data_IF_588909107827
#
_entry.id   IF_588909107827
#
_cell.length_a   1.000
_cell.length_b   1.000
_cell.length_c   1.000
_cell.angle_alpha   90.00
_cell.angle_beta   90.00
_cell.angle_gamma   90.00
#
_symmetry.space_group_name_H-M   'P 1'
#
loop_
_entity.id
_entity.type
_entity.pdbx_description
1 polymer ?
#
# COMPACT_ATOMS: atom_id res chain seq x y z
N UNK A 1 -3.54 1.48 -4.23
CA UNK A 1 -2.99 1.11 -2.76
C UNK A 1 -1.94 -0.16 -2.92
N UNK A 2 -1.74 -1.10 -1.64
CA UNK A 2 -0.77 -2.02 -2.46
C UNK A 2 -0.48 -3.19 -0.97
N UNK A 3 -1.64 -4.06 -1.28
CA UNK A 3 -2.67 -4.24 -0.31
C UNK A 3 -1.45 -5.93 0.66
N UNK A 4 -0.71 -6.18 -0.43
CA UNK A 4 0.07 -7.52 -0.10
C UNK A 4 1.30 -6.94 1.18
N UNK A 5 1.77 -5.61 0.92
CA UNK A 5 2.75 -4.94 1.56
C UNK A 5 2.28 -4.48 2.49
N UNK A 6 0.81 -3.73 2.34
CA UNK A 6 0.35 -3.57 4.12
C UNK A 6 0.35 -5.00 4.87
N UNK A 7 -0.06 -6.12 4.19
CA UNK A 7 -0.32 -7.37 5.29
C UNK A 7 1.30 -7.23 5.44
N UNK A 8 2.77 -6.95 4.74
CA UNK A 8 3.88 -7.55 5.40
C UNK A 8 4.36 -5.91 6.50
N UNK A 9 3.45 -5.12 6.37
CA UNK A 9 3.82 -3.88 7.25
C UNK A 9 3.06 -4.23 8.94
N UNK A 10 1.57 -4.88 8.92
CA UNK A 10 0.83 -5.19 9.77
C UNK A 10 1.16 -6.50 10.65
N UNK A 11 1.76 -7.44 9.65
CA UNK A 11 2.57 -8.77 10.26
C UNK A 11 3.80 -8.19 11.13
N UNK A 12 4.76 -7.22 10.52
CA UNK A 12 6.09 -6.38 11.01
C UNK A 12 5.92 -6.06 12.54
N UNK A 13 4.54 -5.16 11.93
CA UNK A 13 4.10 -4.37 13.36
C UNK A 13 3.91 -5.48 14.61
N UNK A 14 2.89 -6.24 14.24
CA UNK A 14 2.23 -7.08 15.51
C UNK A 14 3.68 -8.09 15.87
N UNK A 15 4.79 -8.55 15.15
CA UNK A 15 6.00 -9.12 15.78
C UNK A 15 6.61 -8.42 16.46
N UNK A 16 7.20 -7.12 16.04
CA UNK A 16 7.87 -5.68 16.77
C UNK A 16 7.19 -5.33 17.67
N UNK A 17 6.26 -5.29 18.21
CA UNK A 17 5.31 -4.65 19.39
C UNK A 17 4.58 -5.22 20.03
N UNK A 18 3.79 -6.75 19.53
CA UNK A 18 2.91 -7.47 19.80
C UNK A 18 1.47 -6.60 19.86
N UNK A 19 1.42 -6.19 18.94
CA UNK A 19 -0.08 -4.99 19.08
C UNK A 19 -0.24 -4.45 18.07
N UNK A 20 -1.22 -4.37 17.40
CA UNK A 20 -1.65 -2.97 16.09
C UNK A 20 -2.37 -1.75 16.88
N UNK A 21 -3.06 -2.26 18.24
CA UNK A 21 -4.24 -0.76 18.49
C UNK A 21 -2.64 0.30 19.55
N UNK A 22 -3.47 1.14 19.80
CA UNK A 22 -2.99 2.40 20.30
C UNK A 22 -1.34 2.38 20.44
N UNK A 23 -1.22 2.65 19.14
CA UNK A 23 0.21 3.18 18.52
C UNK A 23 0.15 4.65 17.99
N UNK A 24 1.59 5.42 18.40
CA UNK A 24 1.45 6.41 17.46
C UNK A 24 2.46 6.03 16.32
N UNK A 25 2.11 6.54 15.24
CA UNK A 25 2.33 5.67 14.40
C UNK A 25 3.20 7.14 13.18
N UNK A 26 4.11 7.27 13.31
CA UNK A 26 5.06 8.70 12.53
C UNK A 26 5.36 8.13 10.81
N UNK A 27 4.59 8.70 9.97
CA UNK A 27 4.63 8.80 8.29
C UNK A 27 5.58 9.39 7.80
N UNK A 28 6.71 9.06 6.99
CA UNK A 28 7.65 10.10 7.13
C UNK A 28 8.11 10.01 5.63
N UNK A 29 8.30 11.46 4.88
CA UNK A 29 9.05 11.51 3.41
C UNK A 29 7.60 11.76 2.64
N UNK A 30 7.55 11.03 1.33
CA UNK A 30 6.73 11.15 0.23
C UNK A 30 5.29 10.50 0.41
N UNK A 31 4.53 11.43 1.14
CA UNK A 31 3.16 10.88 1.77
C UNK A 31 2.26 11.42 0.47
N UNK A 32 1.87 12.09 0.12
CA UNK A 32 1.16 12.66 -1.58
C UNK A 32 1.28 11.38 -2.33
N UNK A 33 2.63 10.57 -2.61
CA UNK A 33 2.49 9.76 -3.55
C UNK A 33 2.65 8.06 -2.84
N UNK A 34 3.06 7.65 -1.41
CA UNK A 34 3.01 6.93 -0.75
C UNK A 34 2.09 5.81 -0.90
N UNK A 35 2.06 4.92 -2.04
CA UNK A 35 0.92 4.21 -2.11
C UNK A 35 0.98 3.17 -0.98
N UNK A 36 2.05 2.43 -0.21
CA UNK A 36 2.35 2.13 0.94
C UNK A 36 1.65 2.59 1.97
N UNK A 37 2.21 3.78 2.43
CA UNK A 37 1.79 4.81 3.23
C UNK A 37 0.22 4.90 3.46
N UNK A 38 -0.42 5.46 2.54
CA UNK A 38 -2.16 5.19 2.02
C UNK A 38 -2.57 4.09 2.67
N UNK A 39 -2.11 3.02 2.44
CA UNK A 39 -2.47 1.21 2.62
C UNK A 39 -2.90 1.30 4.04
N UNK A 40 -1.57 2.02 4.01
CA UNK A 40 -1.19 1.63 5.56
C UNK A 40 -1.76 2.10 6.86
N UNK A 41 -2.25 3.41 6.29
CA UNK A 41 -3.47 4.07 7.30
C UNK A 41 -4.35 3.57 7.12
N UNK A 42 -5.09 3.26 5.87
CA UNK A 42 -6.32 2.81 5.89
C UNK A 42 -6.33 1.02 6.06
N UNK A 43 -5.17 0.68 6.71
CA UNK A 43 -5.59 -1.22 7.75
C UNK A 43 -5.31 -0.06 8.91
N UNK A 44 -4.19 0.82 9.48
CA UNK A 44 -4.36 1.03 10.85
C UNK A 44 -5.30 1.56 11.54
N UNK A 45 -6.25 2.72 11.04
CA UNK A 45 -7.31 3.28 11.26
C UNK A 45 -8.45 2.43 11.73
N UNK A 46 -8.28 1.18 11.32
CA UNK A 46 -9.17 0.02 11.90
C UNK A 46 -8.57 -0.21 13.30
N UNK A 47 -7.72 -0.34 13.59
CA UNK A 47 -7.39 -0.68 15.16
C UNK A 47 -7.86 0.82 16.26
N UNK A 48 -7.95 0.38 17.47
CA UNK A 48 -8.20 1.19 18.16
C UNK A 48 -7.51 1.98 19.02
N UNK A 49 -7.74 3.50 19.40
CA UNK A 49 -6.53 4.16 19.88
C UNK A 49 -5.31 4.60 18.97
N UNK A 50 -5.05 4.45 17.82
CA UNK A 50 -3.57 4.68 17.23
C UNK A 50 -3.95 6.14 16.94
N UNK A 51 -2.85 7.11 16.28
CA UNK A 51 -2.84 7.90 16.00
C UNK A 51 -1.62 8.28 15.28
N UNK A 52 -1.52 9.28 14.76
CA UNK A 52 -0.78 9.35 13.18
C UNK A 52 -0.02 10.67 13.24
N UNK A 53 1.84 10.99 12.93
CA UNK A 53 2.08 11.86 13.35
C UNK A 53 2.44 11.75 11.73
N UNK A 54 1.97 12.82 10.40
CA UNK A 54 2.68 12.79 9.20
C UNK A 54 3.82 13.82 9.46
N UNK A 55 4.89 13.54 8.78
CA UNK A 55 5.99 14.14 8.64
C UNK A 55 6.26 14.20 7.22
N UNK A 56 6.46 15.68 6.53
CA UNK A 56 6.69 15.69 4.90
C UNK A 56 6.37 17.13 5.03
N UNK A 57 6.76 17.47 4.11
CA UNK A 57 7.23 19.01 3.44
C UNK A 57 5.62 19.07 2.58
N UNK A 58 5.18 20.39 3.14
CA UNK A 58 3.97 21.18 2.39
C UNK A 58 3.80 20.50 0.78
N UNK A 59 4.87 20.06 -0.22
CA UNK A 59 4.27 19.60 -1.26
C UNK A 59 4.41 18.00 -1.27
N UNK A 60 4.61 17.18 -0.47
CA UNK A 60 4.72 16.32 -0.27
C UNK A 60 3.61 15.74 0.31
N UNK A 61 2.86 16.13 1.50
CA UNK A 61 1.75 16.32 2.08
C UNK A 61 0.46 15.53 1.62
N UNK A 62 -0.01 14.57 2.83
CA UNK A 62 -0.89 13.51 2.70
C UNK A 62 -2.18 14.32 2.16
N UNK A 63 -2.80 13.25 1.02
CA UNK A 63 -3.80 13.45 0.16
C UNK A 63 -4.80 13.93 0.85
N UNK A 64 -6.02 15.02 0.81
CA UNK A 64 -7.24 15.37 1.64
C UNK A 64 -8.05 14.19 1.62
N UNK A 65 -8.19 13.05 0.90
CA UNK A 65 -8.90 12.19 0.88
C UNK A 65 -8.45 11.21 1.62
N UNK A 66 -7.68 11.17 1.90
CA UNK A 66 -6.90 10.12 3.24
C UNK A 66 -7.12 10.72 4.52
N UNK A 67 -6.57 12.03 4.74
CA UNK A 67 -7.44 13.24 6.04
C UNK A 67 -8.60 12.51 6.35
N UNK A 68 -9.37 12.90 5.73
CA UNK A 68 -11.12 12.51 5.90
C UNK A 68 -11.32 11.43 6.43
N UNK A 69 -10.55 10.53 5.32
CA UNK A 69 -10.45 9.08 6.47
C UNK A 69 -9.94 8.49 7.86
N UNK A 70 -9.16 9.37 7.72
CA UNK A 70 -8.69 9.52 9.51
C UNK A 70 -9.83 9.95 10.60
N UNK A 71 -10.57 11.05 10.14
CA UNK A 71 -11.40 11.67 10.30
C UNK A 71 -12.16 10.78 10.62
N UNK A 72 -13.01 10.40 9.74
CA UNK A 72 -14.15 9.69 9.89
C UNK A 72 -14.15 8.48 10.59
N UNK A 73 -12.59 7.97 10.22
CA UNK A 73 -12.47 6.93 11.59
C UNK A 73 -12.64 7.38 13.39
N UNK A 74 -12.56 8.64 13.75
CA UNK A 74 -12.25 9.45 15.14
C UNK A 74 -10.53 9.06 15.26
N UNK A 75 -9.91 9.13 14.34
CA UNK A 75 -8.27 8.78 14.98
C UNK A 75 -7.49 10.04 15.04
N UNK A 76 -6.77 10.07 15.53
CA UNK A 76 -6.54 11.83 16.09
C UNK A 76 -4.90 11.50 14.90
N UNK A 77 -4.82 12.83 14.24
CA UNK A 77 -3.36 12.84 13.66
C UNK A 77 -3.05 14.40 13.79
N UNK A 78 -1.83 14.86 13.49
CA UNK A 78 -1.22 16.46 13.23
C UNK A 78 -0.10 15.90 12.09
N UNK A 79 0.33 16.86 11.58
CA UNK A 79 1.11 17.32 10.30
C UNK A 79 2.32 18.14 11.07
N UNK A 80 3.66 17.50 10.82
CA UNK A 80 4.49 18.13 11.18
C UNK A 80 5.96 17.99 10.98
N UNK A 81 6.67 19.38 10.20
CA UNK A 81 8.01 19.89 9.33
C UNK A 81 9.05 19.04 9.80
N UNK A 82 9.20 19.08 10.99
CA UNK A 82 10.59 18.08 11.47
C UNK A 82 10.43 16.75 11.94
N UNK A 83 11.08 15.85 11.33
CA UNK A 83 11.39 14.55 12.33
C UNK A 83 11.91 14.58 13.33
N UNK A 84 12.86 14.76 13.96
CA UNK A 84 13.27 15.27 15.37
C UNK A 84 12.43 15.85 16.30
N UNK A 85 11.53 16.16 16.28
CA UNK A 85 10.35 17.08 16.94
C UNK A 85 9.72 15.90 16.95
N UNK A 86 9.19 15.03 16.25
CA UNK A 86 8.23 14.13 16.30
C UNK A 86 8.82 12.31 17.02
N UNK A 87 10.10 12.29 16.78
CA UNK A 87 10.42 10.91 17.43
C UNK A 87 10.13 10.78 19.25
N UNK A 88 10.63 11.33 19.76
CA UNK A 88 9.97 11.27 20.84
C UNK A 88 8.70 10.63 21.19
N UNK A 89 7.82 10.93 20.55
CA UNK A 89 6.29 10.50 21.25
C UNK A 89 6.04 8.98 20.13
N UNK A 90 6.66 9.10 19.39
CA UNK A 90 6.54 7.68 18.32
C UNK A 90 6.52 6.47 18.63
N UNK A 91 5.75 5.64 18.50
CA UNK A 91 5.75 4.01 18.39
C UNK A 91 6.56 3.33 17.38
N UNK A 92 6.05 3.99 16.19
CA UNK A 92 6.57 3.31 14.95
C UNK A 92 6.84 4.56 14.10
N UNK A 93 8.30 4.58 13.26
CA UNK A 93 8.22 5.10 12.32
C UNK A 93 8.87 4.40 11.28
N UNK A 94 7.57 5.04 9.93
CA UNK A 94 7.70 4.18 8.95
C UNK A 94 7.91 5.21 7.92
N UNK A 95 9.26 4.92 7.63
CA UNK A 95 10.22 5.99 6.81
C UNK A 95 9.58 5.32 4.83
N UNK A 96 9.55 6.48 3.97
CA UNK A 96 9.31 6.29 2.39
C UNK A 96 10.19 7.31 1.75
N UNK A 97 10.77 6.42 0.64
CA UNK A 97 11.60 7.15 -0.26
C UNK A 97 10.94 8.29 -1.23
N UNK A 98 12.11 9.54 -1.01
CA UNK A 98 11.39 10.38 -2.53
C UNK A 98 11.81 9.71 -3.56
N UNK A 99 10.56 9.53 -4.30
CA UNK A 99 10.49 8.90 -6.08
C UNK A 99 11.49 10.07 -6.35
N UNK A 100 12.27 10.19 -7.06
CA UNK A 100 12.78 11.22 -8.19
C UNK A 100 11.82 11.26 -9.53
N UNK A 101 11.32 10.14 -10.04
CA UNK A 101 10.49 10.06 -11.24
C UNK A 101 9.33 10.72 -10.88
N UNK A 102 8.56 11.36 -9.84
CA UNK A 102 7.89 11.41 -9.66
C UNK A 102 7.43 13.16 -9.67
N UNK A 103 8.61 13.94 -9.97
CA UNK A 103 9.27 15.12 -10.45
C UNK A 103 9.34 15.85 -11.45
N UNK A 104 8.12 16.99 -11.86
CA UNK A 104 8.41 17.24 -13.10
C UNK A 104 9.86 17.91 -13.51
N UNK A 105 10.75 18.44 -12.76
CA UNK A 105 12.11 18.98 -12.73
C UNK A 105 12.96 18.50 -11.57
N UNK A 106 14.19 18.08 -12.52
CA UNK A 106 15.02 17.98 -11.35
C UNK A 106 15.47 18.73 -10.00
N UNK A 107 15.13 20.20 -10.48
CA UNK A 107 15.39 20.54 -9.03
C UNK A 107 14.31 20.71 -8.07
N UNK A 108 12.68 20.27 -8.61
CA UNK A 108 11.95 20.41 -7.21
C UNK A 108 12.29 18.90 -6.60
N UNK A 109 13.11 17.97 -7.39
CA UNK A 109 13.57 17.21 -7.01
C UNK A 109 14.78 17.04 -5.87
N UNK A 110 15.45 17.92 -6.11
CA UNK A 110 16.90 18.20 -5.83
C UNK A 110 16.47 19.00 -3.54
N UNK A 111 15.07 19.45 -4.00
CA UNK A 111 14.51 20.30 -3.08
C UNK A 111 14.29 19.63 -1.91
N UNK A 112 13.61 18.47 -2.10
CA UNK A 112 13.39 17.90 -1.11
C UNK A 112 13.59 16.53 -0.73
N UNK A 113 14.93 15.94 -1.52
CA UNK A 113 16.01 15.27 -1.80
C UNK A 113 16.60 15.62 -0.16
N UNK A 114 16.92 14.84 0.74
CA UNK A 114 17.35 14.79 1.95
C UNK A 114 16.98 15.98 3.07
N UNK A 115 15.96 16.21 3.18
CA UNK A 115 15.77 16.77 3.99
C UNK A 115 14.86 15.81 5.33
N UNK A 116 14.46 14.74 4.86
CA UNK A 116 14.06 13.62 5.83
C UNK A 116 15.40 12.56 5.87
N UNK A 117 16.37 12.99 6.78
CA UNK A 117 17.04 11.83 6.81
C UNK A 117 16.94 11.05 8.30
N UNK A 118 17.05 10.02 8.69
CA UNK A 118 17.10 9.19 9.74
C UNK A 118 18.63 8.57 10.00
N UNK A 119 19.07 9.43 11.12
CA UNK A 119 20.72 8.80 11.53
C UNK A 119 20.58 8.92 12.74
N UNK A 120 22.18 8.67 13.24
CA UNK A 120 21.80 7.88 15.16
C UNK A 120 21.79 8.64 15.66
N UNK A 121 22.04 10.15 15.53
CA UNK A 121 21.60 11.54 16.14
C UNK A 121 20.67 11.57 16.73
N UNK A 122 19.43 11.87 15.56
CA UNK A 122 17.87 11.65 15.27
C UNK A 122 17.57 10.77 16.09
N UNK A 123 18.21 9.51 15.79
CA UNK A 123 17.42 8.16 16.39
C UNK A 123 17.62 8.08 17.77
N UNK A 124 18.62 8.67 18.65
CA UNK A 124 18.76 8.88 19.85
C UNK A 124 18.10 9.76 20.80
N UNK A 125 16.81 10.68 20.12
CA UNK A 125 15.87 11.32 20.51
C UNK A 125 14.45 10.52 21.06
N UNK A 126 14.76 9.05 19.56
CA UNK A 126 13.35 8.40 19.94
C UNK A 126 13.09 7.41 21.49
N UNK A 127 11.94 7.19 21.39
CA UNK A 127 11.87 5.52 22.43
C UNK A 127 12.88 4.66 22.26
N UNK A 128 12.80 4.11 23.26
CA UNK A 128 14.00 2.79 23.34
C UNK A 128 13.16 1.37 22.55
N UNK A 129 11.69 1.66 22.35
CA UNK A 129 10.72 0.49 21.96
C UNK A 129 10.35 1.36 20.54
N UNK A 130 11.01 1.98 20.03
CA UNK A 130 10.84 2.45 18.48
C UNK A 130 10.81 1.72 17.51
N UNK A 131 10.06 1.23 16.87
CA UNK A 131 10.31 0.21 15.42
C UNK A 131 10.46 1.20 14.42
N UNK A 132 11.56 0.80 13.71
CA UNK A 132 11.72 1.71 12.31
C UNK A 132 11.55 0.82 11.01
N UNK A 133 10.43 1.32 10.54
CA UNK A 133 10.24 0.62 9.20
C UNK A 133 10.81 1.38 8.00
N UNK A 134 10.16 0.56 6.73
CA UNK A 134 10.46 1.00 5.54
C UNK A 134 10.82 0.19 4.70
N UNK A 135 9.82 0.40 3.13
CA UNK A 135 8.95 -0.47 2.48
C UNK A 135 10.09 -1.07 1.69
N UNK A 136 11.26 -0.31 1.28
CA UNK A 136 12.68 -0.35 0.41
C UNK A 136 12.04 -0.10 -0.63
N UNK A 137 13.11 -0.22 -1.95
CA UNK A 137 14.28 -0.01 -1.82
C UNK A 137 15.17 1.13 -0.64
N UNK A 138 15.51 1.59 -0.16
CA UNK A 138 16.03 3.01 0.74
C UNK A 138 17.41 3.55 -0.41
N UNK A 139 17.49 5.11 -0.48
CA UNK A 139 18.47 5.54 -1.30
C UNK A 139 19.15 6.92 -0.11
N UNK A 140 18.99 7.43 0.47
CA UNK A 140 19.17 8.51 1.29
C UNK A 140 18.95 8.96 2.68
N UNK A 141 17.52 8.60 2.82
CA UNK A 141 16.23 8.61 4.17
C UNK A 141 16.97 8.16 5.20
N UNK A 142 17.49 7.45 4.89
CA UNK A 142 17.75 6.00 5.99
C UNK A 142 19.51 5.97 5.98
N UNK A 143 20.29 6.71 6.96
CA UNK A 143 21.71 6.39 7.03
C UNK A 143 21.99 4.83 7.42
N UNK A 144 23.03 4.63 7.08
CA UNK A 144 23.52 3.35 6.84
C UNK A 144 24.06 2.86 8.57
N UNK A 145 24.49 3.88 9.14
CA UNK A 145 24.71 3.48 10.98
C UNK A 145 23.47 3.30 11.93
N UNK A 146 22.57 3.27 10.91
CA UNK A 146 20.68 2.95 12.08
C UNK A 146 21.00 0.83 11.35
N UNK A 147 21.48 0.64 10.61
CA UNK A 147 20.89 -0.78 10.76
C UNK A 147 22.05 -1.55 11.82
N UNK A 148 22.52 -1.24 12.31
CA UNK A 148 23.24 -1.77 13.24
C UNK A 148 22.16 -1.54 15.05
N UNK A 149 20.93 -0.66 14.53
CA UNK A 149 20.14 -0.43 15.60
C UNK A 149 19.41 -1.07 16.04
N UNK A 150 18.94 -1.98 17.61
CA UNK A 150 18.02 -3.20 17.12
C UNK A 150 16.79 -2.53 17.05
N UNK A 151 16.46 -1.35 16.87
CA UNK A 151 15.24 -0.19 16.46
C UNK A 151 15.01 -0.52 14.87
N UNK A 152 15.81 -0.63 13.77
CA UNK A 152 16.19 -0.88 12.78
C UNK A 152 15.05 -2.70 12.21
N UNK A 153 13.83 -1.86 11.94
CA UNK A 153 13.28 -3.46 11.50
C UNK A 153 13.24 -3.27 10.03
N UNK A 154 13.46 -2.72 9.42
CA UNK A 154 12.81 -3.04 7.37
C UNK A 154 13.57 -4.20 6.91
N UNK A 155 15.00 -5.07 7.38
CA UNK A 155 15.34 -5.90 6.55
C UNK A 155 14.40 -7.09 7.80
N UNK A 156 14.07 -6.98 8.44
CA UNK A 156 13.05 -8.45 9.30
C UNK A 156 11.64 -7.81 8.93
N UNK A 157 11.21 -6.54 8.51
CA UNK A 157 10.22 -6.56 7.18
C UNK A 157 10.26 -7.26 6.50
N UNK A 158 11.21 -7.71 5.30
CA UNK A 158 11.17 -8.04 4.27
C UNK A 158 11.17 -9.59 4.14
N UNK A 159 11.77 -10.21 5.67
CA UNK A 159 11.26 -11.85 5.85
C UNK A 159 10.10 -12.02 6.87
N UNK A 160 9.20 -11.03 6.99
CA UNK A 160 8.56 -10.88 7.65
C UNK A 160 7.46 -10.88 6.21
N UNK A 161 7.64 -10.40 5.21
CA UNK A 161 6.74 -10.00 4.11
C UNK A 161 7.05 -11.48 3.24
N UNK A 162 7.84 -12.49 3.37
CA UNK A 162 7.95 -13.67 2.70
C UNK A 162 6.93 -14.76 3.61
N UNK A 163 6.92 -14.66 4.47
CA UNK A 163 5.88 -15.49 5.11
C UNK A 163 4.86 -14.98 5.16
N UNK A 164 4.45 -13.37 5.51
CA UNK A 164 3.03 -13.66 4.97
C UNK A 164 2.34 -13.90 3.56
N UNK A 165 3.22 -13.54 2.69
CA UNK A 165 2.99 -13.98 1.08
C UNK A 165 2.68 -15.23 1.14
N UNK A 166 3.90 -16.17 1.59
CA UNK A 166 3.52 -17.87 1.49
C UNK A 166 1.84 -18.09 2.66
N UNK A 167 1.66 -17.78 3.70
CA UNK A 167 0.59 -17.53 4.79
C UNK A 167 -0.61 -17.15 3.58
N UNK A 168 -0.78 -16.01 2.91
CA UNK A 168 -1.62 -15.87 1.72
C UNK A 168 -1.68 -16.47 1.13
N UNK A 169 -1.17 -17.05 -0.16
CA UNK A 169 -0.84 -18.11 -1.18
C UNK A 169 -1.48 -19.30 -0.37
N UNK A 170 -0.84 -19.78 0.48
CA UNK A 170 -1.56 -21.26 1.13
C UNK A 170 -2.98 -20.73 1.51
N UNK A 171 -3.48 -19.93 2.37
CA UNK A 171 -5.21 -19.82 2.58
C UNK A 171 -5.73 -19.80 1.33
N UNK A 172 -5.38 -19.15 0.05
CA UNK A 172 -6.00 -18.79 -1.25
C UNK A 172 -6.19 -20.12 -1.77
N UNK A 173 -5.04 -20.87 -2.02
CA UNK A 173 -5.15 -21.93 -2.55
C UNK A 173 -5.95 -23.28 -1.09
N UNK A 174 -6.04 -23.33 0.22
CA UNK A 174 -6.55 -23.97 0.53
C UNK A 174 -8.36 -23.38 0.51
N UNK A 175 -8.82 -22.59 0.27
CA UNK A 175 -10.16 -22.15 0.28
C UNK A 175 -10.70 -22.19 -1.14
N UNK A 176 -10.09 -23.10 -2.06
CA UNK A 176 -10.75 -23.16 -3.06
C UNK A 176 -12.45 -23.56 -2.65
N UNK A 177 -12.55 -24.10 -1.93
CA UNK A 177 -13.86 -24.85 -1.80
C UNK A 177 -15.82 -23.46 -1.38
N UNK A 178 -14.80 -22.02 -1.17
CA UNK A 178 -15.56 -21.24 -0.59
C UNK A 178 -14.95 -20.18 -1.95
N UNK A 179 -14.45 -20.50 -2.59
CA UNK A 179 -14.28 -19.71 -4.03
C UNK A 179 -15.14 -20.28 -5.12
N UNK A 180 -15.69 -21.87 -5.38
CA UNK A 180 -16.56 -22.45 -6.20
C UNK A 180 -18.17 -22.12 -6.12
N UNK A 181 -17.91 -20.64 -5.57
CA UNK A 181 -19.10 -20.20 -5.18
C UNK A 181 -19.40 -19.20 -5.84
N UNK A 182 -20.90 -19.43 -6.68
CA UNK A 182 -21.59 -18.19 -7.96
C UNK A 182 -21.33 -17.31 -8.95
N UNK A 183 -19.58 -17.46 -9.56
CA UNK A 183 -20.06 -16.58 -10.78
C UNK A 183 -20.73 -17.46 -11.73
N UNK A 184 -21.54 -16.96 -12.65
CA UNK A 184 -22.34 -17.56 -13.90
C UNK A 184 -20.46 -17.85 -14.59
N UNK A 185 -21.30 -19.58 -14.96
CA UNK A 185 -20.00 -20.18 -15.99
C UNK A 185 -20.63 -19.09 -17.17
N UNK A 186 -19.18 -18.47 -17.55
CA UNK A 186 -19.51 -17.88 -18.78
C UNK A 186 -19.40 -18.69 -20.09
N UNK A 187 -20.49 -18.45 -20.81
CA UNK A 187 -20.94 -19.05 -22.20
C UNK A 187 -20.17 -18.54 -23.37
N UNK A 188 -19.68 -18.74 -24.10
CA UNK A 188 -19.40 -18.74 -25.74
C UNK A 188 -20.59 -17.74 -26.84
N UNK A 189 -20.07 -16.92 -26.70
CA UNK A 189 -20.90 -16.03 -28.12
C UNK A 189 -20.10 -15.70 -29.76
N UNK A 190 -21.20 -15.33 -30.18
CA UNK A 190 -20.46 -15.19 -31.50
C UNK A 190 -19.84 -13.98 -31.80
N UNK A 191 -19.64 -13.22 -30.88
CA UNK A 191 -18.85 -11.51 -31.28
C UNK A 191 -17.35 -10.91 -30.27
N UNK A 192 -16.91 -10.26 -31.25
CA UNK A 192 -15.59 -9.91 -30.84
C UNK A 192 -15.99 -8.70 -29.11
N UNK A 193 -14.90 -9.07 -28.19
CA UNK A 193 -15.21 -7.47 -27.41
C UNK A 193 -14.78 -6.38 -28.35
N UNK A 194 -15.24 -5.65 -27.42
CA UNK A 194 -15.32 -3.88 -27.43
C UNK A 194 -13.44 -3.43 -27.62
N UNK A 195 -13.19 -3.99 -26.78
CA UNK A 195 -11.24 -3.45 -26.31
C UNK A 195 -10.89 -3.87 -27.21
N UNK A 196 -9.81 -3.14 -27.94
CA UNK A 196 -8.90 -3.17 -28.96
C UNK A 196 -7.61 -4.19 -28.57
N UNK A 197 -7.40 -3.83 -27.03
CA UNK A 197 -6.33 -4.46 -26.37
C UNK A 197 -6.62 -6.00 -25.50
N UNK A 198 -7.85 -6.32 -25.44
CA UNK A 198 -8.50 -7.96 -25.18
C UNK A 198 -7.81 -8.76 -26.19
N UNK A 199 -7.18 -9.88 -24.81
CA UNK A 199 -6.12 -10.94 -25.37
C UNK A 199 -7.47 -11.61 -26.81
N UNK A 200 -8.71 -12.06 -26.79
CA UNK A 200 -9.22 -12.56 -27.89
C UNK A 200 -9.01 -11.67 -29.20
N UNK A 201 -8.38 -10.56 -29.34
CA UNK A 201 -7.48 -10.28 -30.65
C UNK A 201 -6.58 -10.49 -30.97
N UNK A 202 -5.30 -10.75 -29.87
CA UNK A 202 -4.30 -11.02 -30.57
C UNK A 202 -4.49 -12.79 -30.64
N UNK A 203 -4.82 -13.24 -29.66
CA UNK A 203 -4.53 -15.19 -29.62
C UNK A 203 -6.04 -15.66 -30.08
N UNK A 204 -6.42 -16.20 -31.73
CA UNK A 204 -7.27 -16.50 -32.42
C UNK A 204 -8.00 -17.59 -32.16
N UNK A 205 -7.59 -18.37 -31.13
CA UNK A 205 -7.92 -19.94 -30.49
C UNK A 205 -8.54 -20.08 -29.34
N UNK A 206 -8.56 -18.56 -28.75
CA UNK A 206 -9.26 -18.10 -27.39
C UNK A 206 -10.79 -18.40 -27.74
N UNK A 207 -11.43 -18.95 -26.92
CA UNK A 207 -12.92 -19.06 -27.50
C UNK A 207 -13.48 -17.49 -26.72
N UNK A 208 -14.38 -16.77 -27.73
CA UNK A 208 -15.05 -15.48 -27.13
C UNK A 208 -15.80 -15.89 -25.73
N UNK A 209 -15.49 -16.08 -25.13
CA UNK A 209 -16.42 -16.12 -23.00
C UNK A 209 -16.74 -14.57 -23.17
N UNK A 210 -18.10 -14.66 -22.09
CA UNK A 210 -18.63 -13.92 -21.88
C UNK A 210 -20.30 -13.98 -20.43
N UNK A 211 -20.26 -13.16 -19.13
CA UNK A 211 -20.87 -13.61 -18.49
C UNK A 211 -22.26 -12.40 -18.67
N UNK A 212 -23.23 -12.71 -19.20
CA UNK A 212 -24.61 -11.86 -19.39
C UNK A 212 -25.37 -11.45 -18.66
N UNK A 213 -24.98 -10.23 -18.44
CA UNK A 213 -26.41 -9.44 -17.56
C UNK A 213 -27.38 -8.61 -18.39
N UNK A 214 -28.64 -8.99 -18.74
CA UNK A 214 -29.72 -8.71 -19.41
C UNK A 214 -28.63 -8.41 -20.89
N UNK A 215 -29.21 -7.31 -21.63
CA UNK A 215 -28.77 -6.55 -22.84
C UNK A 215 -27.30 -6.55 -22.89
N UNK A 216 -26.40 -7.07 -22.13
CA UNK A 216 -25.08 -6.48 -21.60
C UNK A 216 -24.04 -7.75 -21.38
N UNK A 217 -23.04 -7.94 -22.15
CA UNK A 217 -22.15 -8.85 -22.10
C UNK A 217 -20.65 -8.06 -21.86
N UNK A 218 -20.04 -9.13 -20.90
CA UNK A 218 -19.11 -8.84 -19.96
C UNK A 218 -17.69 -9.63 -20.18
N UNK A 219 -16.93 -9.19 -21.20
CA UNK A 219 -16.06 -9.80 -21.83
C UNK A 219 -15.05 -10.86 -20.97
N UNK A 220 -15.16 -12.48 -20.60
CA UNK A 220 -14.51 -13.29 -19.70
C UNK A 220 -13.14 -12.90 -19.42
N UNK A 221 -12.33 -12.08 -20.21
CA UNK A 221 -10.68 -11.86 -20.54
C UNK A 221 -10.35 -10.34 -19.81
N UNK A 222 -11.13 -9.50 -19.79
CA UNK A 222 -10.85 -8.08 -19.87
C UNK A 222 -12.15 -7.04 -19.35
N UNK A 223 -13.32 -7.60 -18.85
CA UNK A 223 -14.35 -6.97 -18.41
C UNK A 223 -14.72 -5.90 -18.78
N UNK A 224 -14.78 -6.08 -20.34
CA UNK A 224 -14.92 -5.06 -21.14
C UNK A 224 -16.59 -5.52 -21.12
N UNK A 225 -17.57 -4.36 -21.22
CA UNK A 225 -18.97 -4.41 -21.43
C UNK A 225 -18.94 -4.22 -23.09
N UNK A 226 -20.02 -4.99 -23.90
CA UNK A 226 -20.11 -5.38 -25.42
C UNK A 226 -21.56 -5.52 -25.01
N UNK A 227 -22.42 -4.66 -26.14
CA UNK A 227 -23.98 -4.86 -26.24
C UNK A 227 -24.27 -6.77 -26.75
N UNK A 228 -25.14 -7.21 -25.78
CA UNK A 228 -25.31 -8.54 -26.49
C UNK A 228 -25.81 -8.42 -27.94
N UNK A 229 -25.73 -9.32 -28.92
CA UNK A 229 -26.22 -9.54 -30.03
C UNK A 229 -27.83 -9.86 -29.60
N UNK A 230 -28.54 -8.95 -31.00
CA UNK A 230 -30.39 -9.31 -30.38
C UNK A 230 -30.32 -10.88 -30.84
N UNK A 231 -31.51 -11.17 -29.53
CA UNK A 231 -31.72 -12.64 -29.96
C UNK A 231 -32.52 -12.79 -31.06
N UNK A 232 -32.17 -13.17 -31.84
CA UNK A 232 -32.85 -14.04 -33.75
C UNK A 232 -34.15 -14.62 -33.50
N UNK A 233 -35.46 -14.64 -34.08
CA UNK A 233 -36.10 -14.91 -34.07
C UNK A 233 -35.94 -15.95 -35.01
#
# INVERSE_FOLDING_TARGET
LHPTQTLTDLVTLYNEKGRLDHLCIGLCGDLIYGRTVHSLIRAMIRFPGNSFVLISTPELALPQYVKDAMDAAGCRWKEVASLEEALPELDVLYMTRIQQERFSSPEQYRRQKGVYILDEKKLARAKADLRVLHPLPRVDEIATEVDEDPRAAYFRQTVYGMYARMALILTILQNRETWAGQEPEPAVYPCRCSNPACITHSEPYLPHRYTRSGDELTCWYCDEHTPAPASGR
#
